data_IF_131803968478
#
_entry.id   IF_131803968478
#
_cell.length_a   1.000
_cell.length_b   1.000
_cell.length_c   1.000
_cell.angle_alpha   90.00
_cell.angle_beta   90.00
_cell.angle_gamma   90.00
#
_symmetry.space_group_name_H-M   'P 1'
#
loop_
_entity.id
_entity.type
_entity.pdbx_description
1 polymer ?
#
# COMPACT_ATOMS: atom_id res chain seq x y z
N UNK A 1 13.86 -0.62 7.80
CA UNK A 1 13.43 0.29 6.56
C UNK A 1 12.45 -0.49 5.78
N UNK A 2 12.43 -1.76 5.69
CA UNK A 2 11.39 -2.02 5.05
C UNK A 2 9.79 -2.73 5.55
N UNK A 3 9.83 -2.38 6.93
CA UNK A 3 8.64 -2.79 7.83
C UNK A 3 8.15 -3.76 6.89
N UNK A 4 7.06 -3.94 6.65
CA UNK A 4 5.59 -4.93 6.06
C UNK A 4 6.37 -6.03 4.98
N UNK A 5 7.41 -4.63 4.11
CA UNK A 5 7.92 -5.12 2.67
C UNK A 5 8.93 -6.46 3.37
N UNK A 6 9.85 -6.46 4.47
CA UNK A 6 10.24 -7.70 4.56
C UNK A 6 9.32 -8.93 4.74
N UNK A 7 8.16 -8.74 4.86
CA UNK A 7 7.27 -10.42 5.08
C UNK A 7 6.69 -10.53 3.21
N UNK A 8 6.36 -8.79 2.90
CA UNK A 8 6.76 -9.54 1.00
C UNK A 8 7.73 -9.87 0.25
N UNK A 9 8.78 -9.89 1.01
CA UNK A 9 9.93 -10.43 0.03
C UNK A 9 10.04 -11.16 0.52
N UNK A 10 10.01 -12.06 1.91
CA UNK A 10 10.39 -13.19 2.49
C UNK A 10 9.05 -14.17 1.07
N UNK A 11 7.68 -14.06 1.47
CA UNK A 11 6.87 -14.40 0.38
C UNK A 11 7.07 -14.91 -0.89
N UNK A 12 7.61 -13.75 -1.21
CA UNK A 12 8.19 -13.43 -2.99
C UNK A 12 9.26 -14.77 -3.14
N UNK A 13 10.45 -14.88 -2.07
CA UNK A 13 11.35 -16.02 -2.16
C UNK A 13 10.95 -17.33 -2.03
N UNK A 14 9.68 -17.28 -1.08
CA UNK A 14 9.79 -18.67 -0.54
C UNK A 14 8.49 -18.99 -0.64
N UNK A 15 7.24 -18.45 -0.80
CA UNK A 15 5.59 -19.17 -0.85
C UNK A 15 5.62 -19.67 -2.44
N UNK A 16 6.01 -20.96 -2.67
CA UNK A 16 5.71 -21.60 -3.73
C UNK A 16 4.65 -22.08 -4.23
N UNK A 17 3.47 -22.43 -3.25
CA UNK A 17 2.20 -23.04 -3.07
C UNK A 17 1.37 -22.18 -2.57
N UNK A 18 0.49 -21.46 -3.74
CA UNK A 18 -0.22 -20.52 -3.60
C UNK A 18 -0.65 -19.65 -4.47
N UNK A 19 -2.00 -19.84 -5.15
CA UNK A 19 -2.61 -19.52 -5.92
C UNK A 19 -2.70 -17.70 -5.81
N UNK A 20 -2.73 -17.53 -4.83
CA UNK A 20 -3.42 -16.04 -4.63
C UNK A 20 -2.36 -15.64 -3.17
N UNK A 21 -1.92 -14.52 -3.65
CA UNK A 21 -0.93 -14.18 -2.12
C UNK A 21 -1.70 -12.60 -1.84
N UNK A 22 -1.35 -12.38 -0.42
CA UNK A 22 -2.21 -11.26 -0.04
C UNK A 22 -1.42 -10.65 1.57
N UNK A 23 -1.23 -9.58 1.52
CA UNK A 23 -0.50 -8.62 2.38
C UNK A 23 -1.45 -7.60 3.33
N UNK A 24 -1.57 -8.30 4.06
CA UNK A 24 -2.36 -7.53 5.59
C UNK A 24 -1.46 -6.79 6.45
N UNK A 25 -1.89 -5.57 7.14
CA UNK A 25 -1.08 -5.14 8.45
C UNK A 25 -1.44 -5.61 9.69
N UNK A 26 -0.38 -5.74 10.78
CA UNK A 26 -0.65 -6.49 11.52
C UNK A 26 -2.12 -5.83 12.59
N UNK A 27 -2.63 -4.91 12.21
CA UNK A 27 -4.01 -4.77 12.99
C UNK A 27 -5.38 -4.01 12.03
N UNK A 28 -4.92 -4.64 10.85
CA UNK A 28 -5.65 -3.99 9.64
C UNK A 28 -6.16 -4.62 8.61
N UNK A 29 -7.36 -5.66 7.71
CA UNK A 29 -7.53 -6.73 7.42
C UNK A 29 -8.39 -6.02 6.39
N UNK A 30 -8.79 -6.21 5.29
CA UNK A 30 -9.97 -6.01 4.49
C UNK A 30 -10.68 -6.82 4.95
N UNK A 31 -12.27 -5.97 4.84
CA UNK A 31 -13.73 -6.39 5.05
C UNK A 31 -14.11 -6.54 3.84
N UNK A 32 -13.90 -8.12 3.61
CA UNK A 32 -14.23 -9.02 2.22
C UNK A 32 -16.33 -8.72 2.09
N UNK A 33 -16.63 -9.07 3.74
CA UNK A 33 -18.40 -9.25 3.81
C UNK A 33 -18.93 -7.62 3.68
N UNK A 34 -18.24 -6.69 4.00
CA UNK A 34 -19.12 -5.44 4.32
C UNK A 34 -19.41 -4.25 3.32
N UNK A 35 -20.48 -3.49 2.94
CA UNK A 35 -20.42 -2.73 1.78
C UNK A 35 -20.20 -1.18 2.44
N UNK A 36 -19.11 -1.14 3.07
CA UNK A 36 -18.71 0.50 3.55
C UNK A 36 -18.29 0.98 2.68
N UNK A 37 -18.01 2.46 2.27
CA UNK A 37 -17.75 2.97 1.28
C UNK A 37 -16.27 3.83 1.70
N UNK A 38 -15.98 3.65 3.37
CA UNK A 38 -14.88 4.22 3.73
C UNK A 38 -13.99 3.59 3.47
N UNK A 39 -12.64 4.29 3.68
CA UNK A 39 -10.93 3.92 3.42
C UNK A 39 -10.94 3.14 4.44
N UNK A 40 -11.32 3.61 5.28
CA UNK A 40 -10.74 2.54 6.82
C UNK A 40 -12.22 2.61 8.05
N UNK A 41 -12.33 1.72 8.17
CA UNK A 41 -13.85 1.31 9.74
C UNK A 41 -13.03 0.98 10.96
N UNK A 42 -13.11 1.57 12.26
CA UNK A 42 -12.73 0.68 13.47
C UNK A 42 -13.77 -0.14 13.84
N UNK A 43 -12.74 -1.44 14.54
CA UNK A 43 -14.08 -2.02 15.13
C UNK A 43 -13.33 -2.92 16.19
N UNK A 44 -13.26 -3.24 17.41
CA UNK A 44 -13.39 -3.57 18.68
C UNK A 44 -13.01 -5.27 18.01
N UNK A 45 -11.53 -5.48 19.51
CA UNK A 45 -10.96 -6.84 18.91
C UNK A 45 -11.79 -7.84 19.16
N UNK A 46 -12.94 -7.80 20.28
CA UNK A 46 -13.68 -8.81 20.69
C UNK A 46 -15.22 -9.00 19.78
N UNK A 47 -15.30 -7.86 19.17
CA UNK A 47 -16.27 -7.75 17.61
C UNK A 47 -15.56 -8.36 16.83
N UNK A 48 -14.44 -8.62 16.43
CA UNK A 48 -13.68 -8.50 15.58
C UNK A 48 -13.14 -10.24 15.64
N UNK A 49 -12.76 -10.56 16.86
CA UNK A 49 -12.59 -12.25 16.67
C UNK A 49 -13.80 -12.96 17.18
N UNK A 50 -14.94 -12.86 17.70
CA UNK A 50 -15.98 -13.10 17.83
C UNK A 50 -16.42 -13.73 16.13
N UNK A 51 -16.75 -12.51 15.27
CA UNK A 51 -17.06 -12.34 14.11
C UNK A 51 -16.36 -13.75 13.05
N UNK A 52 -17.33 -14.29 12.72
CA UNK A 52 -17.06 -14.89 11.08
C UNK A 52 -16.00 -14.14 10.00
N UNK A 53 -15.07 -14.73 9.33
CA UNK A 53 -13.83 -14.07 8.29
C UNK A 53 -14.00 -14.89 7.33
N UNK A 54 -15.27 -15.70 6.26
CA UNK A 54 -14.70 -16.66 5.53
C UNK A 54 -13.50 -16.26 4.25
N UNK A 55 -13.28 -16.81 4.28
CA UNK A 55 -12.65 -16.67 2.71
C UNK A 55 -13.43 -16.71 1.39
N UNK A 56 -13.35 -15.41 0.90
CA UNK A 56 -13.60 -14.91 -0.33
C UNK A 56 -13.37 -16.24 -1.58
N UNK A 57 -14.63 -16.37 -2.38
CA UNK A 57 -14.25 -16.65 -3.61
C UNK A 57 -13.21 -15.98 -4.54
N UNK A 58 -11.80 -16.70 -4.40
CA UNK A 58 -10.80 -15.79 -4.93
C UNK A 58 -10.86 -16.00 -6.59
N UNK A 59 -11.67 -16.61 -6.96
CA UNK A 59 -11.89 -17.54 -8.56
C UNK A 59 -13.08 -16.09 -9.15
N UNK A 60 -13.58 -16.09 -8.75
CA UNK A 60 -15.07 -15.07 -8.78
C UNK A 60 -14.60 -14.30 -9.07
N UNK A 61 -14.01 -13.57 -7.64
CA UNK A 61 -13.18 -11.91 -7.77
C UNK A 61 -12.32 -11.78 -8.54
N UNK A 62 -11.03 -12.45 -8.98
CA UNK A 62 -10.57 -12.28 -9.94
C UNK A 62 -10.92 -12.36 -11.65
N UNK A 63 -11.95 -13.60 -11.55
CA UNK A 63 -12.72 -13.28 -12.88
C UNK A 63 -13.06 -11.49 -13.15
N UNK A 64 -13.16 -10.96 -12.18
CA UNK A 64 -13.65 -9.05 -12.24
C UNK A 64 -13.04 -8.08 -12.61
N UNK A 65 -11.62 -8.17 -11.38
CA UNK A 65 -10.56 -7.72 -11.54
C UNK A 65 -8.96 -8.04 -11.17
N UNK A 66 -8.34 -7.72 -10.95
CA UNK A 66 -6.68 -7.93 -11.72
C UNK A 66 -5.94 -8.13 -10.27
N UNK A 67 -6.22 -6.87 -9.16
CA UNK A 67 -6.13 -7.05 -7.80
C UNK A 67 -7.08 -6.28 -6.84
N UNK A 68 -6.87 -6.60 -5.53
CA UNK A 68 -7.63 -6.11 -4.66
C UNK A 68 -6.83 -5.03 -3.73
N UNK A 69 -7.36 -3.94 -3.62
CA UNK A 69 -6.27 -2.95 -2.90
C UNK A 69 -7.12 -2.11 -1.58
N UNK A 70 -6.78 -1.30 -0.36
CA UNK A 70 -7.38 -0.68 0.39
C UNK A 70 -7.83 0.75 -0.56
N UNK A 71 -9.32 0.88 0.22
CA UNK A 71 -10.17 2.11 -0.43
C UNK A 71 -9.21 3.22 -0.32
N UNK A 72 -8.79 4.44 -1.24
CA UNK A 72 -7.98 4.94 -1.22
C UNK A 72 -8.76 6.28 -0.23
N UNK A 73 -7.56 7.16 0.77
CA UNK A 73 -7.92 7.98 1.03
C UNK A 73 -7.57 9.30 0.06
N UNK A 74 -8.36 10.39 0.45
CA UNK A 74 -8.41 11.75 -0.85
C UNK A 74 -8.07 12.54 -0.41
N UNK A 75 -6.89 13.39 -0.33
CA UNK A 75 -5.92 14.33 0.26
C UNK A 75 -6.24 15.72 -0.49
N UNK A 76 -6.35 17.10 0.35
CA UNK A 76 -6.68 18.29 -0.59
C UNK A 76 -5.29 18.26 -1.45
N UNK A 77 -4.20 17.64 -1.81
CA UNK A 77 -3.10 18.24 -2.51
C UNK A 77 -2.88 16.94 -3.43
N UNK A 78 -1.49 16.82 -3.74
CA UNK A 78 -1.02 15.48 -4.91
C UNK A 78 -0.21 14.94 -3.70
N UNK A 79 0.25 13.67 -4.38
CA UNK A 79 0.96 12.86 -3.34
C UNK A 79 2.40 12.87 -3.43
N UNK A 80 2.82 14.00 -4.36
CA UNK A 80 4.17 14.75 -4.26
C UNK A 80 3.87 15.52 -2.99
N UNK A 81 3.25 16.65 -2.98
CA UNK A 81 3.14 17.50 -1.60
C UNK A 81 2.63 16.93 -0.49
N UNK A 82 2.01 15.45 -0.68
CA UNK A 82 1.67 14.90 0.77
C UNK A 82 3.16 14.03 0.95
N UNK A 83 3.58 13.74 0.09
CA UNK A 83 4.83 12.69 0.56
C UNK A 83 5.76 13.71 1.25
N UNK A 84 6.03 15.10 0.65
CA UNK A 84 6.94 16.14 1.11
C UNK A 84 6.82 16.49 2.58
N UNK A 85 5.76 16.63 2.86
CA UNK A 85 4.81 17.18 4.05
C UNK A 85 5.38 15.72 5.52
N UNK A 86 5.54 15.00 4.56
CA UNK A 86 5.68 13.44 6.17
C UNK A 86 7.15 13.31 5.88
N UNK A 87 7.77 13.32 4.82
CA UNK A 87 9.16 12.49 4.52
C UNK A 87 10.31 13.27 3.83
N UNK A 88 11.01 13.01 3.43
CA UNK A 88 12.21 13.65 2.83
C UNK A 88 11.97 13.58 1.27
N UNK A 89 12.05 14.51 0.39
CA UNK A 89 11.73 15.12 -0.77
C UNK A 89 12.83 14.41 -1.70
N UNK A 90 14.18 14.31 -1.73
CA UNK A 90 15.09 13.75 -2.05
C UNK A 90 15.00 12.35 -2.25
N UNK A 91 14.40 11.56 -1.26
CA UNK A 91 14.41 10.20 -1.13
C UNK A 91 13.24 9.82 -2.54
N UNK A 92 12.50 10.58 -2.60
CA UNK A 92 11.40 10.50 -3.34
C UNK A 92 11.97 10.25 -5.06
N UNK A 93 12.58 11.89 -4.76
CA UNK A 93 13.27 12.37 -6.28
C UNK A 93 14.40 11.03 -6.44
N UNK A 94 14.76 10.60 -5.52
CA UNK A 94 15.78 9.19 -6.27
C UNK A 94 15.08 8.48 -6.65
N UNK A 95 13.79 7.76 -5.75
CA UNK A 95 12.94 6.68 -6.55
C UNK A 95 12.69 7.29 -7.97
N UNK A 96 12.68 8.17 -8.18
CA UNK A 96 11.83 8.73 -9.44
C UNK A 96 13.01 8.72 -10.41
N UNK A 97 14.52 8.86 -10.41
CA UNK A 97 15.61 8.94 -10.64
C UNK A 97 15.77 7.52 -11.25
N UNK A 98 15.74 6.73 -10.46
CA UNK A 98 15.80 5.15 -10.63
C UNK A 98 14.99 4.49 -11.65
N UNK A 99 13.59 5.19 -11.29
CA UNK A 99 12.98 4.42 -12.41
C UNK A 99 12.65 5.12 -13.65
N UNK A 100 13.46 6.50 -13.88
CA UNK A 100 13.72 7.00 -15.02
C UNK A 100 14.71 6.05 -16.03
N UNK A 101 15.57 5.62 -15.20
CA UNK A 101 17.06 4.51 -15.53
C UNK A 101 16.78 3.04 -16.06
N UNK A 102 16.59 2.52 -15.18
CA UNK A 102 15.87 1.33 -15.22
C UNK A 102 14.45 0.81 -15.81
N UNK A 103 13.50 1.66 -15.61
CA UNK A 103 12.32 1.14 -16.14
C UNK A 103 11.44 2.96 -16.56
N UNK A 104 11.94 3.03 -17.91
CA UNK A 104 11.56 4.64 -18.38
C UNK A 104 10.44 4.78 -18.91
N UNK A 105 9.50 3.56 -19.59
CA UNK A 105 8.15 3.47 -19.40
C UNK A 105 7.15 3.52 -18.17
N UNK A 106 8.14 3.34 -17.08
CA UNK A 106 7.16 3.98 -15.94
C UNK A 106 7.06 5.63 -15.75
N UNK A 107 7.82 5.91 -16.30
CA UNK A 107 8.49 7.39 -15.79
C UNK A 107 6.70 8.04 -15.79
N UNK A 108 6.23 8.64 -16.74
CA UNK A 108 5.52 9.36 -16.88
C UNK A 108 4.09 8.92 -16.17
N UNK A 109 4.10 7.51 -15.60
CA UNK A 109 2.77 6.69 -14.48
C UNK A 109 3.28 7.37 -13.50
N UNK A 110 4.87 7.62 -13.15
CA UNK A 110 5.21 7.84 -12.05
C UNK A 110 4.45 9.54 -11.84
N UNK A 111 4.95 10.09 -12.71
CA UNK A 111 4.47 11.74 -12.80
C UNK A 111 3.07 12.01 -12.91
N UNK A 112 2.31 11.17 -13.28
CA UNK A 112 0.99 10.91 -13.08
C UNK A 112 0.24 10.58 -11.71
N UNK A 113 1.07 9.81 -10.90
CA UNK A 113 0.68 9.45 -9.98
C UNK A 113 0.62 10.69 -8.77
N UNK A 114 2.02 11.09 -8.53
CA UNK A 114 2.51 12.23 -7.68
C UNK A 114 2.23 13.45 -8.03
N UNK A 115 2.12 13.74 -9.16
CA UNK A 115 1.93 15.26 -9.03
C UNK A 115 0.60 15.38 -9.86
N UNK A 116 -0.91 14.45 -10.25
CA UNK A 116 -1.63 15.01 -10.95
C UNK A 116 -3.02 13.41 -10.59
N UNK A 117 -2.53 13.04 -9.31
CA UNK A 117 -3.32 12.57 -8.16
C UNK A 117 -3.08 12.76 -6.78
N UNK A 118 -3.96 12.58 -6.12
CA UNK A 118 -4.51 12.84 -4.48
C UNK A 118 -5.14 11.70 -3.93
N UNK A 119 -5.05 10.70 -4.29
CA UNK A 119 -6.26 9.41 -3.80
C UNK A 119 -4.46 8.43 -3.80
N UNK A 120 -4.41 8.54 -2.16
CA UNK A 120 -3.21 7.26 -1.83
C UNK A 120 -4.60 5.80 -1.12
N UNK A 121 -4.01 4.52 -1.61
CA UNK A 121 -4.17 3.70 -1.04
C UNK A 121 -3.17 3.17 0.22
N UNK A 122 -3.25 3.14 1.58
CA UNK A 122 -2.62 3.31 2.18
C UNK A 122 -1.34 1.49 2.23
N UNK A 123 -1.09 1.65 3.44
CA UNK A 123 -0.74 0.28 4.26
C UNK A 123 0.26 -0.83 3.43
N UNK A 124 0.41 -0.28 2.70
CA UNK A 124 0.98 -1.64 1.07
C UNK A 124 -0.01 -2.76 1.04
N UNK A 125 -1.36 -2.59 1.51
CA UNK A 125 -1.86 -3.62 1.13
C UNK A 125 -2.53 -4.13 0.07
N UNK A 126 -2.40 -5.48 -0.17
CA UNK A 126 -3.36 -6.25 -1.95
C UNK A 126 -3.52 -7.75 -2.15
N UNK A 127 -4.17 -8.11 -2.31
CA UNK A 127 -4.33 -8.91 -2.36
C UNK A 127 -4.31 -9.20 -4.29
N UNK A 128 -3.25 -10.32 -4.93
CA UNK A 128 -2.93 -10.74 -6.37
C UNK A 128 -2.52 -12.03 -6.13
N UNK A 129 -3.64 -12.31 -7.51
CA UNK A 129 -2.98 -13.67 -8.12
C UNK A 129 -0.84 -13.72 -8.35
N UNK A 130 -0.74 -15.40 -8.31
CA UNK A 130 0.55 -15.25 -7.97
C UNK A 130 1.17 -14.54 -9.05
N UNK A 131 1.26 -14.63 -10.29
CA UNK A 131 1.73 -14.39 -11.46
C UNK A 131 2.05 -12.60 -11.72
N UNK A 132 1.27 -12.17 -10.86
CA UNK A 132 1.03 -10.66 -10.56
C UNK A 132 1.97 -9.69 -9.32
N UNK A 133 1.78 -11.04 -8.12
CA UNK A 133 2.34 -10.65 -7.26
C UNK A 133 4.01 -11.26 -7.64
N UNK A 134 4.00 -11.96 -8.20
CA UNK A 134 5.66 -12.30 -8.67
C UNK A 134 6.47 -10.84 -9.74
N UNK A 135 5.32 -10.48 -10.87
CA UNK A 135 6.07 -9.44 -11.76
C UNK A 135 6.03 -8.33 -10.59
N UNK A 136 4.86 -7.68 -10.09
CA UNK A 136 5.07 -6.67 -8.98
C UNK A 136 6.39 -6.79 -7.67
N UNK A 137 6.63 -7.81 -7.44
CA UNK A 137 7.41 -8.11 -6.88
C UNK A 137 9.04 -7.67 -7.24
N UNK A 138 9.02 -8.65 -7.96
CA UNK A 138 10.21 -8.42 -9.09
C UNK A 138 10.47 -6.54 -9.95
N UNK A 139 9.93 -6.14 -10.04
CA UNK A 139 9.70 -4.72 -10.37
C UNK A 139 10.03 -3.62 -8.63
N UNK A 140 9.21 -3.81 -8.03
CA UNK A 140 9.38 -2.89 -6.62
C UNK A 140 11.06 -3.28 -5.96
N UNK A 141 11.09 -4.57 -5.85
CA UNK A 141 12.45 -4.71 -5.17
C UNK A 141 13.55 -4.30 -5.63
N UNK A 142 13.47 -4.20 -7.08
CA UNK A 142 14.66 -4.09 -7.84
C UNK A 142 14.81 -2.20 -8.10
N UNK A 143 13.65 -1.82 -7.54
CA UNK A 143 13.94 -0.18 -7.27
C UNK A 143 14.37 -0.10 -6.31
N UNK A 144 13.16 -0.42 -4.98
CA UNK A 144 13.57 0.08 -3.54
C UNK A 144 15.25 -0.60 -3.33
N UNK A 145 16.04 -1.66 -3.97
CA UNK A 145 17.54 -2.22 -3.52
C UNK A 145 18.00 -0.70 -4.35
N UNK A 146 18.12 -0.69 -5.12
CA UNK A 146 18.72 0.55 -5.80
C UNK A 146 18.66 1.92 -5.37
N UNK A 147 17.30 2.24 -5.11
CA UNK A 147 17.48 3.32 -4.10
C UNK A 147 17.71 3.61 -2.97
N UNK A 148 17.69 2.24 -2.00
CA UNK A 148 18.74 2.10 -0.78
C UNK A 148 20.19 2.68 -0.98
N UNK A 149 20.70 1.81 -2.11
CA UNK A 149 21.98 2.14 -2.19
C UNK A 149 22.37 3.90 -2.20
N UNK A 150 21.83 4.68 -3.11
CA UNK A 150 21.65 5.72 -3.30
C UNK A 150 21.20 7.53 -2.06
N UNK A 151 20.74 6.56 -1.16
CA UNK A 151 20.30 7.32 -0.24
C UNK A 151 20.74 7.29 1.16
N UNK A 152 20.70 8.14 2.30
CA UNK A 152 20.99 7.84 3.32
C UNK A 152 19.62 7.69 4.37
N UNK A 153 19.72 6.48 4.89
CA UNK A 153 18.90 6.20 5.72
C UNK A 153 18.54 6.81 6.85
N UNK A 154 18.18 7.57 7.39
CA UNK A 154 18.05 8.65 8.57
C UNK A 154 17.89 7.57 9.64
N UNK A 155 18.51 7.70 11.16
CA UNK A 155 18.02 6.64 12.28
C UNK A 155 16.97 7.67 12.95
N UNK A 156 15.50 7.65 12.46
CA UNK A 156 14.71 8.30 13.10
C UNK A 156 13.01 7.54 13.03
N UNK A 157 12.68 6.70 13.78
CA UNK A 157 11.44 6.43 13.41
C UNK A 157 10.47 6.19 12.31
N UNK A 158 10.23 7.47 12.01
CA UNK A 158 9.39 7.79 10.84
C UNK A 158 10.45 7.60 9.55
N UNK A 159 11.19 8.64 9.38
CA UNK A 159 12.12 8.10 8.06
C UNK A 159 12.99 7.14 7.74
N UNK A 160 13.31 6.18 8.74
CA UNK A 160 14.17 5.04 9.03
C UNK A 160 13.06 3.96 8.35
N UNK A 161 11.83 4.46 7.74
CA UNK A 161 10.42 3.38 6.92
C UNK A 161 10.58 3.61 5.74
N UNK A 162 11.62 4.59 5.02
CA UNK A 162 11.49 5.09 3.82
C UNK A 162 11.11 4.44 2.98
N UNK A 163 11.53 3.26 2.68
CA UNK A 163 10.86 2.15 1.76
C UNK A 163 9.43 1.61 1.88
N UNK A 164 9.13 1.50 2.97
CA UNK A 164 7.87 1.44 3.30
C UNK A 164 6.71 2.21 2.66
N UNK A 165 7.17 3.52 3.24
CA UNK A 165 6.41 4.85 2.30
C UNK A 165 6.27 5.18 0.83
N UNK A 166 8.05 4.62 0.10
CA UNK A 166 7.69 4.75 -1.33
C UNK A 166 7.11 4.01 -1.31
N UNK A 167 6.83 2.55 -1.16
CA UNK A 167 6.40 1.22 -1.77
C UNK A 167 4.86 1.55 -1.85
N UNK A 168 4.43 1.92 -0.63
CA UNK A 168 2.70 2.50 -0.73
C UNK A 168 2.39 3.00 -2.29
N UNK A 169 3.32 3.94 -2.46
CA UNK A 169 2.84 5.25 -3.74
C UNK A 169 3.13 4.35 -4.83
N UNK A 170 4.33 3.53 -5.15
CA UNK A 170 4.55 2.72 -6.07
C UNK A 170 4.02 1.39 -6.38
N UNK A 171 3.27 0.93 -5.24
CA UNK A 171 1.68 0.43 -5.56
C UNK A 171 1.21 0.80 -6.42
N UNK A 172 0.65 2.29 -6.33
CA UNK A 172 -0.48 2.91 -7.44
C UNK A 172 0.44 3.20 -8.95
N UNK A 173 1.74 3.61 -9.04
CA UNK A 173 2.70 3.23 -10.00
C UNK A 173 2.62 2.00 -10.84
N UNK A 174 2.58 1.00 -10.24
CA UNK A 174 2.41 -0.30 -10.85
C UNK A 174 1.19 -0.72 -11.88
N UNK A 175 -0.19 -0.56 -10.68
CA UNK A 175 -1.45 -0.66 -10.96
C UNK A 175 -1.62 0.40 -12.30
N UNK A 176 -0.81 1.20 -12.28
CA UNK A 176 -1.81 2.24 -13.49
C UNK A 176 -0.97 1.89 -14.76
N UNK A 177 0.37 1.96 -14.84
CA UNK A 177 1.16 1.07 -16.13
C UNK A 177 0.59 0.03 -16.34
N UNK A 178 0.76 -1.25 -16.08
CA UNK A 178 0.07 -2.01 -15.55
C UNK A 178 -1.67 -2.49 -16.31
N UNK A 179 -2.20 -0.76 -16.38
CA UNK A 179 -3.71 -0.94 -16.70
C UNK A 179 -4.48 -2.00 -15.52
N UNK A 180 -4.35 -2.48 -14.45
CA UNK A 180 -5.23 -3.35 -13.32
C UNK A 180 -6.44 -2.70 -13.42
N UNK A 181 -7.07 -4.04 -12.93
CA UNK A 181 -8.73 -3.18 -12.65
C UNK A 181 -8.78 -3.44 -10.88
N UNK A 182 -9.28 -2.33 -10.20
CA UNK A 182 -8.90 -2.16 -8.85
C UNK A 182 -10.52 -3.23 -8.14
N UNK A 183 -10.54 -4.03 -7.53
CA UNK A 183 -11.14 -3.94 -6.44
C UNK A 183 -11.27 -3.33 -4.83
N UNK A 184 -11.30 -2.31 -5.06
CA UNK A 184 -11.21 -1.29 -3.69
C UNK A 184 -12.18 -2.25 -2.67
N UNK A 185 -11.47 -2.58 -0.92
CA UNK A 185 -11.75 -2.85 -0.18
C UNK A 185 -11.71 -1.73 1.06
N UNK A 186 -12.99 -1.65 2.00
CA UNK A 186 -12.55 -1.03 3.39
C UNK A 186 -11.54 -1.79 4.19
N UNK A 187 -10.79 -1.21 4.82
CA UNK A 187 -10.05 -1.46 6.03
C UNK A 187 -10.63 -1.72 7.22
N UNK A 188 -10.51 -3.04 7.43
CA UNK A 188 -10.83 -2.91 9.70
C UNK A 188 -10.13 -2.87 10.28
N UNK A 189 -9.59 -1.38 11.01
CA UNK A 189 -8.43 -1.43 11.99
C UNK A 189 -9.42 -2.12 13.18
N UNK A 190 -8.35 -3.03 13.94
CA UNK A 190 -8.63 -3.37 15.26
C UNK A 190 -7.92 -2.78 15.96
N UNK A 191 -8.76 -2.32 16.97
CA UNK A 191 -8.44 -1.34 17.85
C UNK A 191 -9.51 -1.30 19.18
N UNK A 192 -8.87 -1.45 20.26
CA UNK A 192 -9.66 -0.99 21.63
C UNK A 192 -9.51 0.31 22.30
N UNK A 193 -8.93 0.98 21.73
CA UNK A 193 -8.47 2.39 22.60
C UNK A 193 -10.07 3.10 21.64
N UNK A 194 -10.69 3.86 22.68
CA UNK A 194 -11.60 4.67 22.16
C UNK A 194 -10.65 5.85 21.53
N UNK A 195 -11.65 6.50 20.40
CA UNK A 195 -11.36 7.63 19.69
C UNK A 195 -11.41 8.58 21.12
N UNK A 196 -10.44 9.63 21.38
CA UNK A 196 -10.23 10.99 22.07
C UNK A 196 -11.40 11.33 21.30
N UNK A 197 -12.61 11.78 21.60
CA UNK A 197 -13.42 12.78 21.36
C UNK A 197 -13.05 14.21 20.93
N UNK A 198 -12.90 14.68 19.62
CA UNK A 198 -12.48 16.25 19.46
C UNK A 198 -13.42 17.15 20.93
N UNK A 199 -12.54 17.34 22.42
CA UNK A 199 -12.72 18.46 23.30
C UNK A 199 -12.74 19.80 22.75
N UNK A 200 -13.65 20.09 21.76
CA UNK A 200 -13.39 21.61 21.57
C UNK A 200 -14.01 22.03 22.68
N UNK A 201 -12.91 22.72 23.56
CA UNK A 201 -12.88 23.87 24.84
C UNK A 201 -13.00 25.25 23.92
N UNK A 202 -13.68 25.43 23.67
CA UNK A 202 -13.85 27.10 23.28
C UNK A 202 -13.92 28.16 24.67
N UNK A 203 -13.76 28.58 25.14
CA UNK A 203 -13.73 29.51 26.70
C UNK A 203 -12.36 30.71 26.28
#
# INVERSE_FOLDING_TARGET
HYCELTAHYWAWKNLHDADYIGLNHYRRYFDFEGGSACSLRTVRSEAFFSASHPVPDFDRLFSRCDIVMARPKIYPYNLYTDYCKCHIESDLLTARQVIAEKYPAYLPDFDRVFFRNNRLSHFNMFVLPRERFEAYSAWLFDILFEVERRIEIQDDPVQGRVMGYLSERLLSVWVRHNRLKICYKTVLMVNDQKRKGWASTFS
#
